data_IF_693055814582
#
_entry.id   IF_693055814582
#
_cell.length_a   1.000
_cell.length_b   1.000
_cell.length_c   1.000
_cell.angle_alpha   90.00
_cell.angle_beta   90.00
_cell.angle_gamma   90.00
#
_symmetry.space_group_name_H-M   'P 1'
#
loop_
_entity.id
_entity.type
_entity.pdbx_description
1 polymer ?
#
# COMPACT_ATOMS: atom_id res chain seq x y z
N UNK A 1 21.73 6.00 -15.47
CA UNK A 1 22.38 4.89 -16.65
C UNK A 1 21.61 5.46 -18.41
N UNK A 2 20.81 5.69 -18.32
CA UNK A 2 19.84 6.05 -19.34
C UNK A 2 20.18 6.88 -20.49
N UNK A 3 20.83 7.77 -19.83
CA UNK A 3 21.35 9.49 -20.13
C UNK A 3 22.47 9.09 -21.21
N UNK A 4 23.68 8.29 -20.39
CA UNK A 4 25.24 7.26 -21.47
C UNK A 4 24.68 6.57 -22.54
N UNK A 5 23.43 6.05 -22.18
CA UNK A 5 23.61 4.89 -23.64
C UNK A 5 22.25 4.83 -23.83
N UNK A 6 22.09 6.07 -25.15
CA UNK A 6 20.47 6.38 -25.30
C UNK A 6 19.86 5.38 -26.29
N UNK A 7 20.65 4.72 -26.60
CA UNK A 7 20.08 3.65 -27.80
C UNK A 7 19.56 2.23 -26.74
N UNK A 8 19.81 1.92 -25.40
CA UNK A 8 19.69 1.49 -24.96
C UNK A 8 18.26 1.05 -23.57
N UNK A 9 17.72 3.03 -23.73
CA UNK A 9 17.03 3.28 -22.77
C UNK A 9 15.62 2.29 -22.67
N UNK A 10 14.93 1.76 -23.35
CA UNK A 10 13.90 1.09 -22.82
C UNK A 10 14.60 -0.14 -22.07
N UNK A 11 15.09 -0.79 -22.42
CA UNK A 11 16.00 -1.64 -21.78
C UNK A 11 16.20 -1.67 -20.50
N UNK A 12 17.03 -0.40 -20.10
CA UNK A 12 17.26 0.14 -18.87
C UNK A 12 16.48 0.45 -18.40
N UNK A 13 15.43 1.05 -18.74
CA UNK A 13 14.51 1.47 -17.66
C UNK A 13 13.26 0.35 -17.70
N UNK A 14 13.25 -0.52 -18.03
CA UNK A 14 12.25 -1.83 -17.64
C UNK A 14 13.30 -2.62 -16.85
N UNK A 15 14.68 -2.35 -16.78
CA UNK A 15 15.53 -3.05 -15.87
C UNK A 15 15.49 -2.16 -14.05
N UNK A 16 15.44 -0.84 -14.40
CA UNK A 16 15.03 -0.49 -13.19
C UNK A 16 14.00 -0.79 -12.66
N UNK A 17 12.81 -0.54 -13.49
CA UNK A 17 11.46 -1.23 -13.18
C UNK A 17 11.82 -2.56 -12.45
N UNK A 18 12.37 -3.66 -12.78
CA UNK A 18 12.33 -4.93 -12.65
C UNK A 18 13.30 -4.92 -11.14
N UNK A 19 13.83 -4.31 -10.79
CA UNK A 19 14.94 -3.76 -9.69
C UNK A 19 14.15 -3.67 -8.64
N UNK A 20 13.13 -2.70 -8.87
CA UNK A 20 12.27 -1.42 -8.00
C UNK A 20 11.46 -2.72 -7.82
N UNK A 21 10.77 -3.94 -8.57
CA UNK A 21 10.06 -4.99 -8.19
C UNK A 21 10.51 -5.60 -7.15
N UNK A 22 12.37 -6.49 -7.45
CA UNK A 22 12.50 -7.33 -6.68
C UNK A 22 12.73 -6.66 -5.17
N UNK A 23 13.28 -5.43 -4.79
CA UNK A 23 13.13 -4.45 -4.02
C UNK A 23 12.45 -5.25 -3.11
N UNK A 24 11.09 -4.63 -3.59
CA UNK A 24 9.74 -4.30 -3.42
C UNK A 24 8.88 -5.66 -2.54
N UNK A 25 9.77 -6.47 -3.15
CA UNK A 25 8.79 -7.70 -2.98
C UNK A 25 10.15 -8.74 -1.57
N UNK A 26 11.04 -8.26 -2.00
CA UNK A 26 12.82 -9.14 -1.36
C UNK A 26 13.51 -7.86 -0.56
N UNK A 27 13.09 -6.71 -0.39
CA UNK A 27 14.08 -5.69 0.22
C UNK A 27 15.23 -5.95 -0.22
N UNK A 28 16.39 -5.42 0.63
CA UNK A 28 17.45 -5.30 0.39
C UNK A 28 18.08 -6.62 -0.80
N UNK A 29 17.76 -7.80 -0.58
CA UNK A 29 18.33 -8.90 -2.34
C UNK A 29 17.73 -8.39 -3.09
N UNK A 30 17.38 -7.49 -3.37
CA UNK A 30 17.80 -6.68 -4.87
C UNK A 30 19.32 -6.52 -4.82
N UNK A 31 19.74 -6.46 -4.27
CA UNK A 31 20.87 -5.62 -4.34
C UNK A 31 22.19 -6.79 -4.59
N UNK A 32 22.02 -7.94 -4.21
CA UNK A 32 22.47 -9.50 -4.38
C UNK A 32 22.02 -9.68 -5.92
N UNK A 33 21.27 -9.75 -6.06
CA UNK A 33 20.37 -10.29 -7.64
C UNK A 33 21.32 -9.55 -8.78
N UNK A 34 21.19 -7.64 -8.24
CA UNK A 34 21.66 -7.04 -9.47
C UNK A 34 23.23 -7.23 -9.55
N UNK A 35 23.93 -7.63 -8.25
CA UNK A 35 25.44 -7.89 -8.34
C UNK A 35 25.75 -9.34 -9.36
N UNK A 36 25.12 -10.03 -8.68
CA UNK A 36 25.44 -11.60 -9.65
C UNK A 36 24.47 -11.49 -11.62
N UNK A 37 23.62 -10.62 -11.67
CA UNK A 37 23.13 -10.54 -12.55
C UNK A 37 23.87 -9.38 -13.53
N UNK A 38 24.43 -8.50 -13.13
CA UNK A 38 25.40 -7.85 -13.47
C UNK A 38 26.78 -8.85 -14.14
N UNK A 39 27.45 -9.30 -13.25
CA UNK A 39 28.79 -10.46 -13.34
C UNK A 39 28.00 -11.24 -14.07
N UNK A 40 27.13 -12.05 -14.27
CA UNK A 40 26.72 -13.02 -15.53
C UNK A 40 26.59 -12.19 -16.29
N UNK A 41 26.32 -11.01 -16.84
CA UNK A 41 26.24 -10.32 -18.11
C UNK A 41 27.86 -9.58 -18.56
N UNK A 42 28.26 -9.37 -17.99
CA UNK A 42 29.21 -8.87 -17.97
C UNK A 42 30.54 -10.23 -18.27
N UNK A 43 30.45 -11.47 -17.72
CA UNK A 43 30.72 -12.28 -18.29
C UNK A 43 30.23 -13.29 -19.79
N UNK A 44 28.82 -13.07 -19.81
CA UNK A 44 28.83 -13.50 -21.11
C UNK A 44 29.02 -12.36 -22.38
N UNK A 45 29.25 -11.57 -22.26
CA UNK A 45 29.80 -10.26 -23.06
C UNK A 45 30.99 -10.97 -23.27
N UNK A 46 31.59 -11.02 -22.34
CA UNK A 46 33.94 -11.17 -22.18
C UNK A 46 34.02 -12.23 -22.96
N UNK A 47 32.96 -13.44 -22.29
CA UNK A 47 33.45 -14.92 -22.48
C UNK A 47 33.40 -15.73 -24.16
N UNK A 48 31.76 -15.36 -24.29
CA UNK A 48 30.65 -15.54 -25.40
C UNK A 48 30.57 -14.47 -26.42
N UNK A 49 30.95 -13.22 -26.41
CA UNK A 49 30.14 -12.45 -26.86
C UNK A 49 28.77 -12.18 -26.92
N UNK A 50 27.88 -12.00 -26.08
CA UNK A 50 27.15 -12.61 -26.21
C UNK A 50 26.17 -11.63 -24.98
N UNK A 51 25.50 -10.61 -26.10
CA UNK A 51 24.63 -9.18 -25.29
C UNK A 51 23.71 -9.80 -24.67
N UNK A 52 23.67 -9.99 -23.12
CA UNK A 52 22.06 -9.91 -22.27
C UNK A 52 21.17 -8.90 -22.44
N UNK A 53 19.98 -9.08 -22.47
CA UNK A 53 19.47 -8.42 -22.59
C UNK A 53 18.55 -8.01 -20.77
N UNK A 54 18.92 -6.59 -20.44
CA UNK A 54 18.60 -6.34 -19.46
C UNK A 54 16.94 -6.30 -18.91
N UNK A 55 16.41 -6.00 -20.11
CA UNK A 55 14.70 -5.96 -19.75
C UNK A 55 13.89 -7.38 -19.08
N UNK A 56 14.18 -8.33 -19.70
CA UNK A 56 14.20 -9.73 -19.03
C UNK A 56 14.50 -9.75 -17.18
N UNK A 57 13.95 -10.25 -16.71
CA UNK A 57 14.12 -10.65 -15.30
C UNK A 57 14.59 -12.41 -15.02
N UNK A 58 15.95 -12.91 -15.03
CA UNK A 58 16.14 -14.02 -14.57
C UNK A 58 15.55 -14.86 -12.86
N UNK A 59 14.34 -15.28 -13.44
CA UNK A 59 13.83 -15.72 -12.34
C UNK A 59 14.29 -16.82 -11.66
N UNK A 60 15.30 -17.38 -12.07
CA UNK A 60 16.22 -18.58 -11.66
C UNK A 60 17.46 -18.05 -10.92
N UNK A 61 18.27 -17.18 -11.19
CA UNK A 61 19.11 -16.46 -10.17
C UNK A 61 18.43 -15.79 -9.31
N UNK A 62 16.97 -15.12 -9.31
CA UNK A 62 16.27 -14.87 -8.00
C UNK A 62 16.02 -15.39 -6.94
N UNK A 63 15.65 -16.55 -8.15
CA UNK A 63 15.55 -17.73 -6.71
C UNK A 63 16.35 -18.58 -6.40
N UNK A 64 17.66 -18.13 -6.96
CA UNK A 64 18.90 -18.77 -6.19
C UNK A 64 19.42 -17.47 -4.98
N UNK A 65 19.43 -16.49 -5.51
CA UNK A 65 19.75 -15.62 -4.63
C UNK A 65 18.81 -15.50 -3.07
N UNK A 66 16.79 -15.22 -3.28
CA UNK A 66 16.31 -15.26 -2.50
C UNK A 66 16.03 -16.43 -1.34
N UNK A 67 16.90 -17.67 -1.90
CA UNK A 67 16.86 -18.81 -1.32
C UNK A 67 15.61 -19.49 -0.76
N UNK A 68 15.49 -19.70 0.56
CA UNK A 68 14.30 -20.54 1.37
C UNK A 68 13.50 -19.10 2.16
N UNK A 69 14.24 -17.59 1.45
CA UNK A 69 13.28 -16.60 2.32
C UNK A 69 12.26 -16.60 1.99
N UNK A 70 11.19 -16.45 3.09
CA UNK A 70 9.50 -16.12 3.38
C UNK A 70 9.79 -14.81 1.94
N UNK A 71 8.99 -15.30 1.36
CA UNK A 71 7.99 -13.60 0.30
C UNK A 71 7.26 -13.10 1.60
N UNK A 72 7.84 -12.04 1.62
CA UNK A 72 6.59 -11.36 2.34
C UNK A 72 5.50 -11.19 1.05
N UNK A 73 4.49 -11.76 1.77
CA UNK A 73 3.46 -12.26 1.16
C UNK A 73 2.48 -10.70 1.34
N UNK A 74 2.41 -9.94 0.24
CA UNK A 74 1.50 -8.98 -0.20
C UNK A 74 0.02 -10.04 -0.49
N UNK A 75 -0.81 -9.26 0.26
CA UNK A 75 -1.89 -10.07 -0.03
C UNK A 75 -3.16 -8.46 -0.58
N UNK A 76 -4.45 -9.74 -1.51
CA UNK A 76 -5.45 -8.42 -1.48
C UNK A 76 -6.49 -9.06 -1.97
N UNK A 77 -7.48 -9.38 -1.16
CA UNK A 77 -9.00 -10.14 -1.52
C UNK A 77 -9.46 -9.76 -2.59
N UNK A 78 -8.60 -8.35 -3.90
CA UNK A 78 -9.52 -7.77 -5.02
C UNK A 78 -8.69 -8.54 -6.29
N UNK A 79 -9.49 -9.37 -7.32
CA UNK A 79 -8.95 -10.18 -8.12
C UNK A 79 -8.14 -9.55 -9.21
N UNK A 80 -6.45 -9.59 -9.35
CA UNK A 80 -5.56 -8.12 -10.04
C UNK A 80 -5.86 -8.93 -11.63
N UNK A 81 -6.07 -9.71 -11.88
CA UNK A 81 -5.85 -10.21 -13.14
C UNK A 81 -7.92 -10.23 -13.62
N UNK A 82 -8.48 -10.06 -12.96
CA UNK A 82 -9.75 -9.75 -13.60
C UNK A 82 -9.81 -8.34 -13.33
N UNK A 83 -9.57 -7.05 -12.87
CA UNK A 83 -8.98 -6.26 -12.70
C UNK A 83 -8.43 -5.41 -13.86
N UNK A 84 -7.38 -5.95 -14.31
CA UNK A 84 -6.20 -6.01 -15.73
C UNK A 84 -7.25 -5.93 -16.37
N UNK A 85 -8.12 -7.24 -16.78
CA UNK A 85 -8.98 -7.59 -17.79
C UNK A 85 -9.80 -6.04 -18.03
N UNK A 86 -10.51 -6.08 -17.13
CA UNK A 86 -11.87 -4.90 -17.04
C UNK A 86 -11.05 -3.47 -17.52
N UNK A 87 -10.10 -3.01 -17.04
CA UNK A 87 -9.29 -1.88 -17.01
C UNK A 87 -8.35 -1.85 -18.92
N UNK A 88 -8.38 -3.10 -19.41
CA UNK A 88 -7.86 -3.44 -20.53
C UNK A 88 -7.87 -2.15 -21.59
N UNK A 89 -9.28 -1.29 -21.71
CA UNK A 89 -9.28 -0.23 -22.52
C UNK A 89 -9.59 0.98 -22.11
N UNK A 90 -8.86 0.86 -20.99
CA UNK A 90 -8.63 2.28 -19.90
C UNK A 90 -7.44 2.92 -20.89
N UNK A 91 -7.63 4.79 -20.88
CA UNK A 91 -6.76 5.54 -21.66
C UNK A 91 -5.72 5.76 -20.84
N UNK A 92 -5.58 5.71 -19.67
CA UNK A 92 -4.29 6.08 -19.26
C UNK A 92 -3.68 4.61 -18.76
N UNK A 93 -2.87 4.41 -19.19
CA UNK A 93 -2.28 2.60 -18.81
C UNK A 93 -1.14 2.99 -17.68
N UNK A 94 -0.72 4.14 -17.42
CA UNK A 94 0.07 4.40 -16.59
C UNK A 94 -0.41 4.07 -15.14
N UNK A 95 -1.87 4.67 -15.19
CA UNK A 95 -2.68 4.53 -13.71
C UNK A 95 -3.06 3.25 -13.92
N UNK A 96 -3.17 2.44 -14.66
CA UNK A 96 -3.68 1.11 -14.55
C UNK A 96 -2.60 0.09 -14.14
N UNK A 97 -0.82 0.07 -14.78
CA UNK A 97 0.11 -0.19 -14.12
C UNK A 97 0.23 0.07 -12.93
N UNK A 98 0.22 1.32 -11.87
CA UNK A 98 0.20 1.55 -10.81
C UNK A 98 -0.58 0.57 -9.79
N UNK A 99 -2.02 1.05 -10.36
CA UNK A 99 -3.00 0.53 -9.48
C UNK A 99 -2.77 -1.19 -9.45
N UNK A 100 -2.53 -1.98 -10.77
CA UNK A 100 -2.52 -3.04 -10.60
C UNK A 100 -1.46 -3.69 -9.85
N UNK A 101 -0.18 -3.24 -9.89
CA UNK A 101 0.99 -3.57 -9.25
C UNK A 101 1.47 -3.06 -7.67
N UNK A 102 0.51 -1.90 -7.08
CA UNK A 102 0.30 -1.65 -6.34
C UNK A 102 -0.63 -2.60 -5.26
N UNK A 103 -1.60 -3.40 -5.78
CA UNK A 103 -2.76 -4.09 -5.69
C UNK A 103 -1.81 -5.68 -5.10
N UNK A 104 -0.68 -6.17 -6.52
CA UNK A 104 -0.14 -7.36 -6.64
C UNK A 104 1.44 -7.38 -5.65
N UNK A 105 1.61 -6.44 -5.13
CA UNK A 105 3.13 -5.91 -4.52
C UNK A 105 3.47 -4.58 -3.48
N UNK A 106 1.64 -4.28 -3.18
CA UNK A 106 2.04 -3.33 -2.22
C UNK A 106 2.30 -1.48 -3.09
N UNK A 107 0.95 -1.15 -2.09
CA UNK A 107 1.74 0.78 -2.41
C UNK A 107 2.18 1.61 -1.26
N UNK A 108 3.30 2.19 -1.84
CA UNK A 108 3.99 3.18 -1.67
C UNK A 108 3.15 4.46 -0.71
N UNK A 109 3.79 4.34 0.27
CA UNK A 109 2.38 5.13 1.59
C UNK A 109 2.77 6.71 1.26
N UNK A 110 4.00 7.10 0.35
CA UNK A 110 4.70 8.40 0.35
C UNK A 110 5.19 9.31 0.85
N UNK A 111 5.89 7.78 2.17
CA UNK A 111 6.46 8.36 3.11
C UNK A 111 7.93 9.16 2.94
N UNK A 112 8.26 10.48 2.63
CA UNK A 112 9.56 10.70 1.95
C UNK A 112 10.83 10.11 2.71
N UNK A 113 10.90 9.79 4.24
CA UNK A 113 12.09 9.83 4.70
C UNK A 113 11.68 8.18 5.54
N UNK A 114 11.96 6.86 5.13
CA UNK A 114 11.71 5.44 5.99
C UNK A 114 13.06 5.21 6.74
N UNK A 115 13.99 5.84 6.60
CA UNK A 115 15.45 5.64 7.32
C UNK A 115 15.17 6.09 8.60
N UNK A 116 14.57 6.29 9.46
CA UNK A 116 14.27 6.72 10.69
C UNK A 116 14.39 5.88 11.50
N UNK A 117 15.12 6.50 13.19
CA UNK A 117 15.43 6.09 14.05
C UNK A 117 14.55 5.49 14.62
N UNK A 118 14.53 4.24 15.06
CA UNK A 118 13.62 3.74 16.41
C UNK A 118 12.63 4.41 17.04
N UNK A 119 11.78 4.48 17.32
CA UNK A 119 10.29 4.87 18.09
C UNK A 119 9.25 4.20 18.26
N UNK A 120 9.22 4.56 19.96
CA UNK A 120 7.87 3.97 20.52
C UNK A 120 7.29 4.63 21.13
N UNK A 121 5.88 5.01 20.28
CA UNK A 121 5.01 6.14 21.40
C UNK A 121 4.00 5.04 22.44
N UNK A 122 3.92 6.20 23.55
CA UNK A 122 2.78 5.53 24.61
C UNK A 122 1.35 5.08 24.10
N UNK A 123 0.95 4.04 24.39
CA UNK A 123 -0.52 4.13 23.96
C UNK A 123 -1.67 4.92 24.26
N UNK A 124 -2.81 5.74 23.94
CA UNK A 124 -3.26 6.55 24.38
C UNK A 124 -4.10 6.46 25.51
N UNK A 125 -4.78 7.34 26.89
CA UNK A 125 -5.36 6.88 27.42
C UNK A 125 -6.18 5.92 27.67
N UNK A 126 -7.48 5.74 26.16
CA UNK A 126 -8.32 5.30 26.36
C UNK A 126 -8.09 3.75 25.92
N UNK A 127 -7.43 3.31 25.07
CA UNK A 127 -6.62 1.96 25.21
C UNK A 127 -6.30 1.29 26.51
N UNK A 128 -5.36 1.79 27.46
CA UNK A 128 -4.96 1.76 28.87
C UNK A 128 -6.62 1.69 29.81
N UNK A 129 -7.01 2.43 29.60
CA UNK A 129 -8.12 1.82 30.52
C UNK A 129 -9.42 1.19 30.03
N UNK A 130 -9.36 0.48 29.15
CA UNK A 130 -10.35 -0.31 27.81
C UNK A 130 -8.92 -1.72 27.82
N UNK A 131 -8.73 -2.32 28.53
CA UNK A 131 -8.10 -3.15 27.67
C UNK A 131 -8.47 -4.49 27.49
N UNK A 132 -9.31 -5.23 27.94
CA UNK A 132 -10.08 -6.02 27.30
C UNK A 132 -10.75 -5.97 26.01
N UNK A 133 -10.83 -4.98 25.83
CA UNK A 133 -11.70 -4.57 24.41
C UNK A 133 -10.30 -4.36 23.37
N UNK A 134 -9.93 -3.87 23.98
CA UNK A 134 -7.99 -3.46 22.62
C UNK A 134 -8.07 -4.80 22.65
N UNK A 135 -7.71 -5.86 23.52
CA UNK A 135 -7.11 -7.48 23.42
C UNK A 135 -8.56 -8.15 22.09
N UNK A 136 -8.88 -7.92 21.96
CA UNK A 136 -10.82 -8.28 21.51
C UNK A 136 -10.23 -7.61 19.88
N UNK A 137 -9.78 -6.02 19.67
CA UNK A 137 -9.66 -5.40 18.65
C UNK A 137 -8.51 -6.16 17.88
N UNK A 138 -7.68 -6.10 18.56
CA UNK A 138 -6.46 -6.45 18.02
C UNK A 138 -6.36 -8.03 17.53
N UNK A 139 -7.07 -9.20 18.31
CA UNK A 139 -7.14 -10.60 17.49
C UNK A 139 -8.00 -10.05 16.72
N UNK A 140 -9.12 -9.67 16.56
CA UNK A 140 -9.81 -9.83 15.24
C UNK A 140 -9.04 -9.07 14.31
N UNK A 141 -8.51 -8.10 14.34
CA UNK A 141 -7.60 -7.68 13.40
C UNK A 141 -6.35 -8.62 12.77
N UNK A 142 -5.64 -9.30 13.74
CA UNK A 142 -4.91 -10.44 13.46
C UNK A 142 -6.01 -11.43 12.66
N UNK A 143 -6.85 -11.72 13.38
CA UNK A 143 -7.72 -12.87 12.01
C UNK A 143 -8.29 -12.68 10.91
N UNK A 144 -8.53 -11.27 10.81
CA UNK A 144 -9.02 -10.97 9.65
C UNK A 144 -7.89 -10.47 8.33
N UNK A 145 -6.23 -11.01 9.27
CA UNK A 145 -4.77 -10.48 8.23
C UNK A 145 -4.84 -9.41 7.90
N UNK A 146 -5.20 -8.00 8.78
CA UNK A 146 -4.76 -6.62 8.82
C UNK A 146 -3.49 -6.54 9.32
N UNK A 147 -3.61 -7.39 10.51
CA UNK A 147 -2.26 -6.98 11.24
C UNK A 147 -1.18 -8.27 11.49
N UNK A 148 -0.20 -8.14 11.68
CA UNK A 148 0.69 -8.84 11.72
C UNK A 148 1.18 -9.33 12.71
N UNK A 149 1.34 -10.88 13.70
CA UNK A 149 1.75 -10.58 15.12
C UNK A 149 0.98 -11.88 15.76
N UNK A 150 0.98 -11.86 16.72
CA UNK A 150 1.94 -11.57 17.92
C UNK A 150 3.88 -11.92 17.66
N UNK A 151 4.26 -10.71 18.21
CA UNK A 151 5.71 -10.94 18.13
C UNK A 151 6.37 -10.42 19.22
N UNK A 152 7.18 -11.12 19.93
CA UNK A 152 8.08 -10.65 21.22
C UNK A 152 9.15 -9.45 20.56
N UNK A 153 9.67 -9.46 19.16
CA UNK A 153 10.64 -8.63 19.07
C UNK A 153 10.19 -8.41 17.30
N UNK A 154 10.36 -7.28 17.05
CA UNK A 154 10.40 -7.17 15.42
C UNK A 154 11.70 -7.72 14.55
N UNK A 155 11.17 -8.19 13.45
CA UNK A 155 12.83 -8.57 12.26
C UNK A 155 12.66 -7.26 11.90
N UNK A 156 12.77 -5.85 12.09
CA UNK A 156 13.01 -4.79 11.41
C UNK A 156 14.24 -4.08 12.55
N UNK A 157 15.36 -3.66 11.59
CA UNK A 157 16.22 -2.90 11.99
C UNK A 157 16.47 -1.48 12.73
N UNK A 158 15.01 -0.90 12.35
CA UNK A 158 14.38 0.63 12.31
C UNK A 158 13.16 0.15 12.50
N UNK A 159 12.39 0.96 13.34
CA UNK A 159 10.71 0.77 13.22
C UNK A 159 10.09 1.80 14.02
N UNK A 160 8.75 2.06 13.58
CA UNK A 160 7.84 2.93 14.43
C UNK A 160 6.73 2.41 14.74
N UNK A 161 6.32 2.74 16.10
CA UNK A 161 5.22 1.95 17.17
C UNK A 161 4.55 3.50 17.24
N UNK A 162 3.29 3.15 16.67
CA UNK A 162 2.33 4.51 16.87
C UNK A 162 1.96 4.25 17.87
N UNK A 163 1.06 5.19 18.69
CA UNK A 163 0.26 4.81 19.88
C UNK A 163 -1.14 4.48 19.44
N UNK A 164 -2.00 3.40 19.86
CA UNK A 164 -3.43 2.94 20.18
C UNK A 164 -4.28 3.36 20.95
N UNK A 165 -5.37 3.82 20.86
CA UNK A 165 -6.47 4.16 21.38
C UNK A 165 -7.94 3.42 20.96
N UNK A 166 -8.75 3.54 21.37
CA UNK A 166 -10.24 3.04 21.68
C UNK A 166 -10.92 4.70 21.32
N UNK A 167 -11.84 4.00 20.02
CA UNK A 167 -12.83 5.28 20.05
C UNK A 167 -14.70 4.72 19.65
N UNK A 168 -15.21 5.19 20.22
CA UNK A 168 -16.79 4.66 19.97
C UNK A 168 -17.71 5.49 18.49
N UNK A 169 -17.77 4.18 18.03
CA UNK A 169 -18.21 4.75 16.43
C UNK A 169 -19.37 5.76 16.92
N UNK A 170 -19.89 7.22 16.46
CA UNK A 170 -20.78 8.10 16.54
C UNK A 170 -22.03 7.35 16.33
N UNK A 171 -22.37 6.68 15.34
CA UNK A 171 -23.46 5.64 15.22
C UNK A 171 -23.91 4.20 14.91
N UNK A 172 -22.72 3.57 15.39
CA UNK A 172 -23.02 2.23 15.45
C UNK A 172 -23.13 1.74 17.04
N UNK A 173 -22.29 3.07 18.19
CA UNK A 173 -21.49 2.26 19.44
C UNK A 173 -20.93 1.49 19.84
N UNK A 174 -20.26 0.92 18.49
CA UNK A 174 -18.77 -0.10 18.54
C UNK A 174 -17.80 0.43 18.53
N UNK A 175 -17.29 0.01 19.68
CA UNK A 175 -15.72 0.33 20.09
C UNK A 175 -14.64 0.23 18.52
N UNK A 176 -13.70 1.23 18.36
CA UNK A 176 -12.99 0.74 17.18
C UNK A 176 -11.48 1.36 17.52
N UNK A 177 -10.44 0.49 17.36
CA UNK A 177 -9.01 0.55 16.84
C UNK A 177 -8.27 1.88 16.61
N UNK A 178 -8.00 2.80 16.98
CA UNK A 178 -7.49 3.66 16.77
C UNK A 178 -5.52 3.68 16.84
N UNK A 179 -4.92 4.05 15.24
CA UNK A 179 -3.69 4.37 15.23
C UNK A 179 -3.28 5.82 15.23
N UNK A 180 -2.41 6.50 16.01
CA UNK A 180 -2.25 7.66 16.04
C UNK A 180 -0.74 7.82 15.26
N UNK A 181 -1.18 7.80 13.90
CA UNK A 181 0.09 7.98 12.68
C UNK A 181 0.23 9.00 13.06
N UNK A 182 -0.18 10.27 13.52
CA UNK A 182 0.01 11.57 13.69
C UNK A 182 1.06 11.97 14.93
N UNK A 183 1.11 10.64 15.83
CA UNK A 183 1.84 10.83 16.98
C UNK A 183 3.49 10.61 16.80
N UNK A 184 4.40 10.88 17.42
CA UNK A 184 4.20 12.63 18.29
C UNK A 184 4.16 13.69 18.25
N UNK A 185 2.94 14.41 18.39
CA UNK A 185 2.52 15.65 18.02
C UNK A 185 3.51 16.48 17.82
N UNK A 186 3.89 17.72 17.17
CA UNK A 186 5.13 18.49 17.11
C UNK A 186 6.22 18.30 17.72
N UNK A 187 7.07 16.93 17.56
CA UNK A 187 7.84 17.22 17.75
C UNK A 187 9.03 16.90 16.82
N UNK A 188 10.03 17.75 17.21
CA UNK A 188 11.04 18.29 15.85
C UNK A 188 12.14 17.48 15.87
N UNK A 189 12.57 16.34 17.20
CA UNK A 189 13.20 15.70 16.87
C UNK A 189 12.87 14.27 16.73
N UNK A 190 11.20 13.49 16.14
CA UNK A 190 11.14 12.48 16.15
C UNK A 190 9.82 12.90 15.23
N UNK A 191 10.12 12.93 13.97
CA UNK A 191 8.85 12.93 12.94
C UNK A 191 7.72 12.10 13.01
N UNK A 192 6.30 12.24 12.95
CA UNK A 192 5.43 11.02 12.88
C UNK A 192 5.64 10.62 11.60
N UNK A 193 4.83 9.33 11.53
CA UNK A 193 4.77 9.28 10.17
C UNK A 193 4.08 9.83 8.98
N UNK A 194 2.60 10.63 9.66
CA UNK A 194 2.20 11.59 9.00
C UNK A 194 2.90 12.86 8.44
N UNK A 195 3.64 13.18 9.60
CA UNK A 195 4.29 14.59 9.01
C UNK A 195 5.65 14.15 7.90
N UNK A 196 5.74 12.78 7.69
CA UNK A 196 6.99 12.31 6.58
C UNK A 196 6.04 12.72 5.44
N UNK A 197 4.54 12.63 5.41
CA UNK A 197 4.02 12.49 4.19
C UNK A 197 3.56 13.86 3.90
N UNK A 198 3.80 14.02 2.62
CA UNK A 198 3.46 15.63 1.80
C UNK A 198 2.10 15.97 1.81
N UNK A 199 1.28 17.00 2.49
CA UNK A 199 0.07 17.26 2.76
C UNK A 199 -0.95 17.12 0.73
N UNK A 200 0.02 18.15 0.12
CA UNK A 200 -0.02 18.51 -0.96
C UNK A 200 -0.11 17.19 -2.30
N UNK A 201 0.59 16.49 -2.04
CA UNK A 201 0.71 15.47 -2.33
C UNK A 201 -0.97 14.29 -2.40
N UNK A 202 -1.52 14.36 -1.36
CA UNK A 202 -2.59 13.40 -0.62
C UNK A 202 -4.16 14.48 -1.14
N UNK A 203 -3.94 15.57 -1.19
CA UNK A 203 -5.15 16.01 -1.79
C UNK A 203 -5.94 15.49 -2.80
N UNK A 204 -7.62 15.30 -2.32
CA UNK A 204 -8.64 15.01 -2.97
C UNK A 204 -9.40 15.48 -3.29
N UNK A 205 -10.25 16.03 -3.98
CA UNK A 205 -11.68 16.65 -4.87
C UNK A 205 -12.95 15.01 -4.72
N UNK A 206 -13.66 15.66 -3.19
CA UNK A 206 -14.50 14.65 -3.28
C UNK A 206 -15.89 15.00 -4.50
N UNK A 207 -16.66 13.64 -4.61
CA UNK A 207 -17.99 13.97 -4.83
C UNK A 207 -19.00 14.66 -4.21
N UNK A 208 -19.05 15.89 -4.15
CA UNK A 208 -20.13 16.55 -3.61
C UNK A 208 -21.67 16.33 -3.36
N UNK A 209 -22.38 17.08 -2.10
CA UNK A 209 -24.11 16.50 -2.16
C UNK A 209 -24.38 17.06 -3.55
N UNK A 210 -24.16 18.45 -3.64
CA UNK A 210 -24.46 19.11 -4.56
C UNK A 210 -24.52 18.35 -6.52
N UNK A 211 -23.19 17.38 -6.26
CA UNK A 211 -23.36 16.27 -7.46
C UNK A 211 -24.66 15.38 -7.70
N UNK A 212 -24.85 14.60 -6.50
CA UNK A 212 -25.75 13.53 -6.19
C UNK A 212 -26.72 14.14 -5.99
N UNK A 213 -27.16 15.64 -5.83
CA UNK A 213 -28.57 16.24 -6.15
C UNK A 213 -28.90 16.82 -7.59
N UNK A 214 -27.39 17.07 -8.53
CA UNK A 214 -28.24 17.41 -9.47
C UNK A 214 -28.63 16.26 -10.66
N UNK A 215 -27.72 14.99 -10.41
CA UNK A 215 -27.69 13.99 -10.94
C UNK A 215 -29.11 13.41 -10.73
N UNK A 216 -29.66 13.40 -9.75
CA UNK A 216 -31.00 12.88 -9.09
C UNK A 216 -32.14 13.95 -9.96
N UNK A 217 -31.93 15.11 -9.77
CA UNK A 217 -32.77 15.80 -10.57
C UNK A 217 -32.93 15.71 -11.92
N UNK A 218 -31.94 15.74 -12.50
CA UNK A 218 -31.38 15.59 -14.26
C UNK A 218 -32.30 13.72 -14.31
N UNK A 219 -32.27 12.81 -13.85
CA UNK A 219 -32.88 11.65 -14.03
C UNK A 219 -34.26 11.48 -13.85
N UNK A 220 -34.90 12.87 -12.70
CA UNK A 220 -36.29 12.52 -12.15
C UNK A 220 -37.20 11.79 -11.88
N UNK A 221 -38.29 11.96 -11.55
CA UNK A 221 -39.46 11.55 -10.94
C UNK A 221 -38.86 9.76 -11.01
N UNK A 222 -39.48 9.20 -10.33
CA UNK A 222 -39.03 7.55 -9.94
C UNK A 222 -37.68 7.00 -10.09
N UNK A 223 -36.97 7.78 -10.37
CA UNK A 223 -35.30 7.33 -10.33
C UNK A 223 -34.77 6.46 -8.79
N UNK A 224 -34.30 5.81 -9.49
CA UNK A 224 -34.06 4.57 -8.16
C UNK A 224 -32.19 4.50 -7.85
N UNK A 225 -32.31 4.57 -6.73
CA UNK A 225 -31.12 4.57 -6.41
C UNK A 225 -30.55 3.00 -4.98
N UNK A 226 -29.25 2.57 -5.65
CA UNK A 226 -28.56 2.08 -4.21
C UNK A 226 -27.56 2.24 -3.99
N UNK A 227 -26.96 1.92 -2.65
CA UNK A 227 -26.25 2.32 -1.96
C UNK A 227 -25.38 1.14 -1.30
N UNK A 228 -23.83 0.85 -1.98
CA UNK A 228 -23.36 -0.40 -2.14
C UNK A 228 -22.03 0.20 -0.91
N UNK A 229 -21.96 -0.61 0.12
CA UNK A 229 -20.76 0.15 1.16
C UNK A 229 -19.35 -0.92 1.04
N UNK A 230 -18.26 -0.36 0.90
CA UNK A 230 -17.31 -1.54 0.88
C UNK A 230 -16.93 -1.43 2.29
N UNK A 231 -16.88 -2.53 3.06
CA UNK A 231 -16.34 -3.30 4.48
C UNK A 231 -14.80 -3.25 4.32
N UNK A 232 -14.08 -3.18 5.31
CA UNK A 232 -12.87 -2.85 5.76
C UNK A 232 -11.87 -2.19 4.56
N UNK A 233 -12.38 -0.68 4.21
CA UNK A 233 -12.10 0.05 3.30
C UNK A 233 -11.04 0.15 3.88
N UNK A 234 -9.72 0.61 2.65
CA UNK A 234 -7.83 0.66 2.86
C UNK A 234 -7.66 -0.33 2.92
N UNK A 235 -7.89 -1.08 4.09
CA UNK A 235 -7.39 -2.38 4.30
C UNK A 235 -7.35 -3.71 3.07
N UNK A 236 -8.11 -3.34 1.91
CA UNK A 236 -8.42 -3.92 0.73
C UNK A 236 -7.03 -3.56 -0.16
N UNK A 237 -6.40 -2.53 0.29
CA UNK A 237 -4.92 -2.30 -0.21
C UNK A 237 -3.52 -2.39 0.79
N UNK A 238 -2.89 -3.18 -0.04
CA UNK A 238 -1.40 -3.17 0.58
C UNK A 238 -0.36 -2.56 0.51
N UNK A 239 0.13 -2.70 1.74
CA UNK A 239 1.16 -1.51 1.61
C UNK A 239 2.59 -1.89 1.24
N UNK A 240 3.27 -1.73 0.71
CA UNK A 240 4.95 -2.01 0.45
C UNK A 240 5.54 -2.48 1.77
N UNK A 241 6.24 -3.71 1.53
CA UNK A 241 6.78 -4.70 2.56
C UNK A 241 7.96 -3.60 2.80
N UNK A 242 8.66 -2.95 2.34
CA UNK A 242 9.68 -2.15 2.69
C UNK A 242 9.00 -1.08 3.63
N UNK A 243 7.79 -1.03 3.73
CA UNK A 243 7.58 0.18 4.08
C UNK A 243 6.78 -0.14 5.84
N UNK A 244 6.55 -1.57 5.87
CA UNK A 244 5.88 -2.21 6.94
C UNK A 244 6.49 -1.64 8.18
N UNK A 245 7.73 -1.71 8.42
CA UNK A 245 8.23 -1.01 9.88
C UNK A 245 7.64 0.41 9.97
N UNK A 246 6.77 0.81 9.30
CA UNK A 246 6.47 2.61 9.61
C UNK A 246 5.43 2.22 10.18
N UNK A 247 3.99 1.07 10.08
CA UNK A 247 3.10 0.66 10.61
C UNK A 247 2.71 -0.52 11.82
N UNK A 248 3.99 0.00 12.75
CA UNK A 248 3.60 -1.44 13.71
C UNK A 248 3.28 -0.38 14.83
N UNK A 249 2.69 -1.22 16.19
CA UNK A 249 2.18 -1.04 16.87
C UNK A 249 2.35 -1.90 18.42
N UNK A 250 2.19 -1.68 19.32
CA UNK A 250 2.48 -2.38 20.50
C UNK A 250 1.92 -2.48 21.42
N UNK A 251 1.16 -3.88 21.98
CA UNK A 251 -0.14 -3.93 22.74
C UNK A 251 0.25 -4.95 24.15
N UNK A 252 0.87 -4.50 25.27
CA UNK A 252 0.94 -5.10 26.70
C UNK A 252 2.47 -5.40 25.83
N UNK A 253 2.68 -6.57 26.06
CA UNK A 253 4.41 -7.00 25.67
C UNK A 253 5.22 -7.09 24.03
N UNK A 254 3.73 -7.17 23.42
CA UNK A 254 3.42 -8.09 22.07
C UNK A 254 3.69 -6.60 20.94
N UNK A 255 4.45 -7.08 19.67
CA UNK A 255 4.75 -6.34 18.61
C UNK A 255 3.63 -6.42 17.95
N UNK A 256 3.00 -5.66 16.69
CA UNK A 256 2.34 -6.30 15.63
C UNK A 256 2.64 -4.95 14.38
N UNK A 257 2.20 -5.10 13.09
CA UNK A 257 2.64 -4.26 12.36
C UNK A 257 1.40 -4.52 11.02
N UNK A 258 0.62 -3.46 10.39
CA UNK A 258 0.08 -3.37 9.60
C UNK A 258 0.78 -3.76 8.19
N UNK A 259 0.13 -4.59 7.28
CA UNK A 259 0.57 -4.96 6.13
C UNK A 259 -0.48 -4.28 4.97
N UNK A 260 -1.37 -3.49 5.64
CA UNK A 260 -2.39 -3.26 4.45
C UNK A 260 -2.54 -1.48 5.63
N UNK A 261 -3.04 -0.73 4.19
CA UNK A 261 -3.26 0.68 4.84
C UNK A 261 -4.19 0.93 5.85
N UNK A 262 -3.54 1.63 6.69
CA UNK A 262 -4.46 2.05 8.09
C UNK A 262 -4.85 2.61 8.09
N UNK A 263 -6.20 2.98 8.70
CA UNK A 263 -6.48 3.81 9.09
C UNK A 263 -5.90 5.01 9.55
N UNK A 264 -6.06 6.39 9.66
CA UNK A 264 -5.19 7.36 9.96
C UNK A 264 -3.84 8.04 9.17
N UNK A 265 -3.34 7.31 8.33
CA UNK A 265 -2.30 7.86 7.84
C UNK A 265 -2.73 8.10 6.64
N UNK A 266 -2.54 9.40 6.45
CA UNK A 266 -2.42 10.99 5.21
C UNK A 266 -2.08 10.11 3.76
N UNK A 267 -1.77 9.39 3.43
CA UNK A 267 -1.93 8.64 1.91
C UNK A 267 -2.99 7.88 1.72
N UNK A 268 -3.35 7.24 2.82
CA UNK A 268 -4.57 5.82 2.75
C UNK A 268 -5.33 6.33 1.79
N UNK A 269 -6.69 7.79 2.26
CA UNK A 269 -7.30 8.22 1.12
C UNK A 269 -6.99 8.45 -0.21
N UNK A 270 -6.02 8.84 -0.32
CA UNK A 270 -5.52 9.14 -1.76
C UNK A 270 -5.66 7.78 -2.59
N UNK A 271 -4.40 6.80 -2.11
CA UNK A 271 -4.11 5.26 -2.54
C UNK A 271 -5.86 5.38 -2.81
N UNK A 272 -6.57 4.81 -1.93
CA UNK A 272 -7.79 3.79 -1.96
C UNK A 272 -8.47 4.77 -2.83
N UNK A 273 -8.42 6.15 -3.26
CA UNK A 273 -9.27 6.61 -4.24
C UNK A 273 -8.80 6.06 -5.87
N UNK A 274 -7.56 5.96 -5.93
CA UNK A 274 -6.98 5.37 -7.41
C UNK A 274 -8.32 4.23 -7.96
N UNK A 275 -8.62 2.80 -6.82
CA UNK A 275 -9.33 2.01 -6.84
C UNK A 275 -10.46 2.77 -7.22
N UNK A 276 -11.80 3.63 -6.69
CA UNK A 276 -12.20 3.92 -6.73
C UNK A 276 -12.53 4.45 -8.15
N UNK A 277 -11.68 5.04 -8.53
CA UNK A 277 -12.04 5.76 -10.14
C UNK A 277 -11.65 4.94 -11.00
N UNK A 278 -10.82 3.57 -10.67
CA UNK A 278 -11.05 2.24 -11.59
C UNK A 278 -12.56 1.78 -11.55
N UNK A 279 -12.81 1.65 -10.25
CA UNK A 279 -14.09 0.85 -10.35
C UNK A 279 -15.12 1.60 -11.42
N UNK A 280 -15.52 3.12 -10.69
CA UNK A 280 -16.38 3.90 -11.50
C UNK A 280 -15.51 3.85 -13.02
N UNK A 281 -14.25 3.67 -13.66
CA UNK A 281 -14.79 4.10 -14.65
C UNK A 281 -15.14 2.51 -15.59
N UNK A 282 -14.92 1.17 -14.88
CA UNK A 282 -15.21 -0.46 -15.29
C UNK A 282 -17.17 0.25 -15.77
N UNK A 283 -17.44 0.85 -14.42
CA UNK A 283 -18.99 0.65 -14.05
C UNK A 283 -19.62 1.47 -15.58
N UNK A 284 -18.96 2.49 -15.96
CA UNK A 284 -19.23 3.81 -16.99
C UNK A 284 -19.21 2.59 -18.08
N UNK A 285 -17.95 2.35 -18.50
CA UNK A 285 -17.39 2.08 -19.60
C UNK A 285 -17.72 0.16 -20.26
N UNK A 286 -17.77 -0.55 -19.36
CA UNK A 286 -18.28 -1.97 -19.30
C UNK A 286 -19.57 -2.76 -19.37
N UNK A 287 -20.27 -1.80 -18.18
CA UNK A 287 -21.61 -1.76 -17.39
C UNK A 287 -22.31 -0.85 -17.80
N UNK A 288 -22.56 -0.06 -18.71
CA UNK A 288 -23.16 1.19 -18.84
C UNK A 288 -24.01 1.82 -17.66
N UNK A 289 -23.37 1.52 -16.14
CA UNK A 289 -23.55 2.54 -15.31
C UNK A 289 -23.23 4.54 -15.43
N UNK A 290 -24.05 4.81 -15.97
CA UNK A 290 -23.61 6.47 -16.41
C UNK A 290 -23.72 7.19 -14.71
N UNK A 291 -24.29 7.10 -13.96
CA UNK A 291 -24.54 7.50 -12.71
C UNK A 291 -23.79 7.05 -11.85
N UNK A 292 -22.56 6.97 -11.18
CA UNK A 292 -21.58 6.57 -9.83
C UNK A 292 -21.08 7.43 -9.41
N UNK A 293 -21.48 7.03 -7.89
CA UNK A 293 -20.84 8.25 -6.61
C UNK A 293 -20.05 7.71 -6.14
N UNK A 294 -18.67 7.73 -5.95
CA UNK A 294 -17.75 6.73 -4.69
C UNK A 294 -17.61 7.73 -3.98
N UNK A 295 -17.83 7.64 -2.58
CA UNK A 295 -17.69 8.60 -1.74
C UNK A 295 -16.77 7.65 -0.54
N UNK A 296 -15.44 8.08 0.13
CA UNK A 296 -14.39 7.61 0.90
C UNK A 296 -14.51 8.27 2.41
#
# INVERSE_FOLDING_TARGET
MCSKFTNRRIELDRYEANIIDIYNVYGAMFYDYHCQFSARAAAALRDCNIKVDWSIKDTTMLSMVAGNAKREKVDTPINVDELKQQLHNHPDKQFVNYLCHGLAFGFDTLISNTDVPTKECRNLRSAITQPDIVDKLIESEVNKGFLEGPFEELHFQQYRVSPIGVAIGKYSGKPRLIVDLSSPHENIVHQSVNDMIDKDSCSLSYVRIDDAIQIIQNLGRYTTMCKTDISDAFKLMPVLPSQWHMFCIKWRTNYYFYTKLAFGCRSSPRIFDNLSQAVCWIAKNNFSIEFILMTS
#
